data_IF_711335191620
#
_entry.id   IF_711335191620
#
_cell.length_a   1.000
_cell.length_b   1.000
_cell.length_c   1.000
_cell.angle_alpha   90.00
_cell.angle_beta   90.00
_cell.angle_gamma   90.00
#
_symmetry.space_group_name_H-M   'P 1'
#
loop_
_entity.id
_entity.type
_entity.pdbx_description
1 polymer ?
#
# COMPACT_ATOMS: atom_id res chain seq x y z
N UNK A 1 -10.56 -17.50 -10.13
CA UNK A 1 -9.89 -16.36 -9.15
C UNK A 1 -10.75 -16.41 -8.08
N UNK A 2 -10.51 -15.73 -6.58
CA UNK A 2 -10.80 -15.70 -5.73
C UNK A 2 -10.91 -14.17 -4.80
N UNK A 3 -11.46 -13.45 -4.38
CA UNK A 3 -11.62 -12.39 -3.62
C UNK A 3 -11.48 -12.55 -2.32
N UNK A 4 -10.38 -12.42 -1.66
CA UNK A 4 -10.51 -12.29 0.01
C UNK A 4 -10.40 -10.82 0.41
N UNK A 5 -11.25 -10.74 0.84
CA UNK A 5 -11.67 -9.44 2.22
C UNK A 5 -11.35 -9.77 3.30
N UNK A 6 -10.15 -9.23 3.67
CA UNK A 6 -9.99 -9.49 5.17
C UNK A 6 -9.78 -10.97 5.74
N UNK A 7 -9.61 -11.93 5.25
CA UNK A 7 -9.63 -12.99 4.81
C UNK A 7 -9.54 -13.66 7.13
N UNK A 8 -8.17 -12.88 7.12
CA UNK A 8 -7.38 -12.76 8.45
C UNK A 8 -7.54 -12.20 9.62
N UNK A 9 -8.48 -10.83 9.32
CA UNK A 9 -8.19 -9.65 10.37
C UNK A 9 -8.79 -10.24 11.77
N UNK A 10 -9.68 -11.66 12.02
CA UNK A 10 -10.36 -11.95 13.23
C UNK A 10 -9.45 -12.59 14.20
N UNK A 11 -8.46 -13.33 13.28
CA UNK A 11 -7.33 -14.65 13.49
C UNK A 11 -6.21 -14.06 14.58
N UNK A 12 -5.45 -14.81 15.39
CA UNK A 12 -4.38 -14.39 16.11
C UNK A 12 -3.54 -14.90 15.52
N UNK A 13 -2.52 -14.16 15.39
CA UNK A 13 -0.97 -14.51 14.82
C UNK A 13 -0.70 -15.51 14.39
N UNK A 14 -0.48 -16.96 15.24
CA UNK A 14 -0.36 -18.17 15.05
C UNK A 14 -0.98 -19.00 13.87
N UNK A 15 -2.70 -18.49 13.59
CA UNK A 15 -3.63 -19.25 13.26
C UNK A 15 -3.90 -18.07 12.06
N UNK A 16 -3.31 -17.06 11.76
CA UNK A 16 -3.04 -16.43 10.60
C UNK A 16 -2.14 -16.44 9.66
N UNK A 17 -0.86 -17.11 10.25
CA UNK A 17 0.13 -17.71 9.70
C UNK A 17 -0.07 -18.96 8.92
N UNK A 18 -0.70 -20.20 9.78
CA UNK A 18 -1.11 -21.30 8.93
C UNK A 18 -2.57 -21.12 8.34
N UNK A 19 -3.35 -20.66 8.64
CA UNK A 19 -4.11 -19.82 7.24
C UNK A 19 -3.45 -18.96 5.94
N UNK A 20 -2.28 -18.69 6.06
CA UNK A 20 -1.75 -17.84 4.70
C UNK A 20 -1.20 -19.26 4.06
N UNK A 21 -0.67 -20.09 5.05
CA UNK A 21 0.00 -21.19 4.26
C UNK A 21 -0.62 -21.55 3.66
N UNK A 22 -1.89 -22.33 3.92
CA UNK A 22 -3.36 -23.15 3.44
C UNK A 22 -3.21 -22.66 2.54
N UNK A 23 -3.65 -21.43 2.18
CA UNK A 23 -3.88 -20.56 0.82
C UNK A 23 -2.80 -20.57 -0.23
N UNK A 24 -1.76 -20.29 0.05
CA UNK A 24 -0.50 -20.59 -0.74
C UNK A 24 -0.60 -21.78 -1.19
N UNK A 25 -0.67 -22.92 -0.26
CA UNK A 25 -1.23 -24.57 -1.28
C UNK A 25 -1.45 -24.77 -1.70
N UNK A 26 -2.97 -24.29 -1.34
CA UNK A 26 -4.00 -24.22 -2.31
C UNK A 26 -4.20 -23.52 -3.76
N UNK A 27 -3.29 -22.59 -3.96
CA UNK A 27 -2.69 -21.61 -4.76
C UNK A 27 -1.87 -22.27 -5.57
N UNK A 28 -0.75 -23.06 -5.70
CA UNK A 28 -0.36 -23.87 -5.96
C UNK A 28 -0.88 -24.81 -6.96
N UNK A 29 -1.37 -25.99 -5.61
CA UNK A 29 -2.31 -27.17 -6.44
C UNK A 29 -3.28 -27.03 -7.50
N UNK A 30 -4.04 -25.66 -6.62
CA UNK A 30 -4.97 -25.70 -7.83
C UNK A 30 -4.68 -24.36 -9.19
N UNK A 31 -3.56 -24.15 -9.02
CA UNK A 31 -3.67 -22.77 -10.14
C UNK A 31 -4.31 -21.38 -10.00
N UNK A 32 -4.69 -20.79 -8.65
CA UNK A 32 -5.77 -20.29 -8.23
C UNK A 32 -5.11 -18.56 -8.65
N UNK A 33 -5.66 -18.13 -8.20
CA UNK A 33 -5.57 -16.34 -8.41
C UNK A 33 -6.21 -15.42 -7.54
N UNK A 34 -5.68 -15.05 -6.73
CA UNK A 34 -6.14 -14.29 -5.53
C UNK A 34 -6.18 -12.85 -5.48
N UNK A 35 -7.33 -12.16 -5.26
CA UNK A 35 -7.37 -10.73 -5.09
C UNK A 35 -7.91 -10.47 -3.07
N UNK A 36 -6.55 -10.20 -2.51
CA UNK A 36 -6.00 -9.93 -0.99
C UNK A 36 -6.36 -8.70 -0.95
N UNK A 37 -7.45 -8.13 -0.11
CA UNK A 37 -7.81 -6.87 0.73
C UNK A 37 -7.95 -7.03 2.05
N UNK A 38 -6.79 -5.92 2.53
CA UNK A 38 -6.50 -5.82 3.81
C UNK A 38 -5.36 -4.87 3.98
N UNK A 39 -5.41 -4.17 5.17
CA UNK A 39 -4.23 -3.38 5.98
C UNK A 39 -3.25 -4.23 6.67
N UNK A 40 -2.76 -4.87 6.94
CA UNK A 40 -2.13 -5.67 7.56
C UNK A 40 -0.91 -6.13 6.15
N UNK A 41 -0.35 -5.06 6.29
CA UNK A 41 1.38 -5.05 5.20
C UNK A 41 2.13 -6.38 5.81
N UNK A 42 2.57 -6.93 6.77
CA UNK A 42 3.12 -7.89 7.12
C UNK A 42 2.16 -8.70 6.31
N UNK A 43 1.09 -9.12 6.11
CA UNK A 43 0.41 -10.31 5.52
C UNK A 43 0.65 -10.31 3.93
N UNK A 44 0.45 -8.68 3.30
CA UNK A 44 0.89 -8.36 2.01
C UNK A 44 2.39 -8.65 1.64
N UNK A 45 3.08 -8.38 2.46
CA UNK A 45 4.33 -9.06 1.73
C UNK A 45 4.50 -10.66 1.66
N UNK A 46 3.94 -11.06 2.55
CA UNK A 46 4.03 -12.79 2.83
C UNK A 46 3.21 -13.31 0.88
N UNK A 47 2.37 -13.09 0.96
CA UNK A 47 1.04 -13.38 0.25
C UNK A 47 1.00 -13.40 -1.01
N UNK A 48 1.29 -11.71 -1.36
CA UNK A 48 1.32 -10.95 -2.73
C UNK A 48 2.45 -11.32 -3.65
N UNK A 49 2.53 -11.04 -5.17
CA UNK A 49 3.19 -11.13 -5.97
C UNK A 49 3.41 -9.31 -6.65
N UNK A 50 2.36 -8.71 -6.31
CA UNK A 50 1.76 -7.30 -6.97
C UNK A 50 0.62 -6.65 -5.59
N UNK A 51 1.06 -5.57 -5.30
CA UNK A 51 0.17 -4.63 -4.62
C UNK A 51 -0.19 -3.54 -5.12
N UNK A 52 -1.15 -3.15 -4.51
CA UNK A 52 -1.95 -1.57 -5.05
C UNK A 52 -2.52 -1.54 -3.84
N UNK A 53 -1.59 -0.33 -3.64
CA UNK A 53 -2.05 0.23 -2.45
C UNK A 53 -3.62 1.56 -2.48
N UNK A 54 -4.41 2.17 -1.89
CA UNK A 54 -5.55 2.59 -2.14
C UNK A 54 -5.80 3.39 -1.05
N UNK A 55 -5.64 4.79 -0.87
CA UNK A 55 -6.16 6.20 -0.43
C UNK A 55 -7.63 6.62 -0.95
N UNK A 56 -8.47 6.84 0.42
CA UNK A 56 -10.03 7.24 0.11
C UNK A 56 -10.56 7.05 -1.32
N UNK A 57 -10.34 5.42 -1.66
CA UNK A 57 -11.27 5.02 -2.73
C UNK A 57 -10.28 5.54 -4.08
N UNK A 58 -8.94 5.71 -3.57
CA UNK A 58 -8.48 6.05 -5.06
C UNK A 58 -6.93 4.92 -4.98
N UNK A 59 -6.67 4.30 -5.91
CA UNK A 59 -5.04 4.13 -6.30
C UNK A 59 -3.90 5.75 -6.14
N UNK A 60 -3.25 4.70 -5.65
CA UNK A 60 -1.87 5.83 -5.45
C UNK A 60 -0.45 5.34 -5.74
N UNK A 61 -0.63 3.91 -5.98
CA UNK A 61 0.59 3.31 -6.10
C UNK A 61 0.23 1.79 -6.62
N UNK A 62 0.84 1.17 -7.73
CA UNK A 62 0.67 0.06 -7.94
C UNK A 62 1.90 -0.52 -8.45
N UNK A 63 2.81 -1.64 -8.23
CA UNK A 63 3.96 -2.59 -8.18
C UNK A 63 4.07 -3.76 -7.63
N UNK A 64 5.31 -4.58 -7.90
CA UNK A 64 5.61 -5.54 -7.44
C UNK A 64 5.99 -5.45 -5.87
N UNK A 65 5.33 -6.84 -5.54
CA UNK A 65 5.57 -6.80 -3.79
C UNK A 65 7.00 -6.13 -3.12
N UNK A 66 8.41 -7.04 -4.16
CA UNK A 66 9.35 -6.41 -3.43
C UNK A 66 10.05 -5.11 -3.60
N UNK A 67 9.29 -4.19 -4.95
CA UNK A 67 9.36 -2.92 -5.59
C UNK A 67 8.65 -2.18 -4.48
N UNK A 68 7.97 -2.29 -3.84
CA UNK A 68 6.94 -1.15 -3.09
C UNK A 68 7.72 -1.14 -2.05
N UNK A 69 8.42 -2.37 -1.20
CA UNK A 69 8.99 -2.07 -0.14
C UNK A 69 10.67 -2.06 0.17
N UNK A 70 10.62 -2.48 -1.15
CA UNK A 70 12.52 -1.38 -1.37
C UNK A 70 12.50 -0.28 -2.08
N UNK A 71 11.19 0.32 -2.70
CA UNK A 71 11.21 1.78 -3.25
C UNK A 71 10.16 2.33 -3.44
N UNK A 72 9.28 2.49 -1.79
CA UNK A 72 7.69 2.89 -2.40
C UNK A 72 8.12 4.67 -2.83
N UNK A 73 7.37 5.14 -3.76
CA UNK A 73 7.49 6.18 -4.39
C UNK A 73 6.22 7.51 -3.78
N UNK A 74 5.13 6.38 -3.80
CA UNK A 74 4.32 7.77 -3.17
C UNK A 74 4.14 8.57 -1.81
N UNK A 75 4.17 9.39 -1.55
CA UNK A 75 4.35 9.65 0.28
C UNK A 75 3.16 8.84 0.92
N UNK A 76 2.28 8.58 0.60
CA UNK A 76 1.50 7.83 1.79
C UNK A 76 1.60 6.18 1.49
N UNK A 77 2.34 5.61 0.87
CA UNK A 77 3.03 4.09 0.92
C UNK A 77 4.28 4.45 2.04
N UNK A 78 4.84 5.25 1.70
CA UNK A 78 6.32 5.47 2.77
C UNK A 78 5.90 5.79 3.75
N UNK A 79 4.48 6.81 4.39
CA UNK A 79 3.94 6.55 5.23
C UNK A 79 3.72 5.40 6.34
N UNK A 80 3.10 4.39 5.23
CA UNK A 80 2.33 3.03 5.60
C UNK A 80 3.44 2.54 6.53
N UNK A 81 4.49 2.58 5.18
CA UNK A 81 5.67 1.85 5.25
C UNK A 81 6.53 1.81 6.67
N UNK A 82 6.85 2.65 6.76
CA UNK A 82 7.59 3.38 7.76
C UNK A 82 6.99 3.50 9.14
N UNK A 83 5.20 2.72 8.85
CA UNK A 83 4.79 2.32 10.53
C UNK A 83 4.88 1.13 11.14
N UNK A 84 5.25 -0.17 9.71
CA UNK A 84 5.20 -1.32 10.22
C UNK A 84 6.65 -1.18 11.22
N UNK A 85 6.42 -1.92 12.71
CA UNK A 85 7.63 -2.33 13.47
C UNK A 85 8.93 -2.78 12.94
N UNK A 86 9.52 -2.49 13.07
CA UNK A 86 11.47 -3.24 12.85
C UNK A 86 11.39 -4.05 13.91
N UNK A 87 11.97 -5.72 13.74
CA UNK A 87 11.95 -6.50 14.18
C UNK A 87 13.34 -6.24 15.46
N UNK A 88 14.29 -5.24 14.37
CA UNK A 88 15.44 -4.62 14.97
C UNK A 88 15.63 -3.81 16.06
N UNK A 89 16.33 -3.81 17.16
CA UNK A 89 15.65 -3.07 18.53
C UNK A 89 16.94 -1.70 17.67
N UNK A 90 17.81 -1.64 16.64
CA UNK A 90 18.83 -0.66 16.44
C UNK A 90 18.14 -0.25 15.50
N UNK A 91 17.24 -0.14 14.93
CA UNK A 91 16.80 0.29 13.58
C UNK A 91 15.93 1.60 14.30
N UNK A 92 16.87 2.75 13.69
CA UNK A 92 16.15 4.21 13.86
C UNK A 92 15.47 4.66 12.90
N UNK A 93 14.75 3.95 12.11
CA UNK A 93 14.05 4.31 10.87
C UNK A 93 13.07 5.54 11.58
N UNK A 94 13.23 6.59 10.97
CA UNK A 94 12.44 7.55 11.23
C UNK A 94 11.11 7.13 11.19
N UNK A 95 9.66 6.99 11.95
CA UNK A 95 8.33 7.11 11.30
C UNK A 95 8.24 8.84 10.76
N UNK A 96 7.60 8.51 9.33
CA UNK A 96 7.18 9.57 8.60
C UNK A 96 5.50 10.10 9.13
N UNK A 97 5.94 11.22 10.05
CA UNK A 97 4.52 12.10 10.73
C UNK A 97 4.39 12.51 9.72
N UNK A 98 3.06 12.08 9.55
CA UNK A 98 1.32 12.57 8.80
C UNK A 98 1.12 13.83 9.28
N UNK A 99 0.87 14.89 8.82
CA UNK A 99 0.22 16.05 9.05
C UNK A 99 -1.40 16.20 8.97
N UNK A 100 -2.31 16.87 9.84
CA UNK A 100 -3.26 16.89 9.62
C UNK A 100 -4.68 15.81 10.64
N UNK A 101 -5.27 16.24 9.99
CA UNK A 101 -6.61 14.66 10.05
C UNK A 101 -6.85 13.80 8.73
N UNK A 102 -7.50 13.03 9.13
CA UNK A 102 -8.40 12.26 7.78
C UNK A 102 -9.56 13.17 7.27
N UNK A 103 -9.31 13.26 5.91
CA UNK A 103 -10.25 13.86 5.40
C UNK A 103 -11.78 12.83 4.89
N UNK A 104 -12.45 13.77 4.78
CA UNK A 104 -13.85 13.30 4.35
C UNK A 104 -13.67 12.24 3.02
N UNK A 105 -14.18 11.03 3.02
CA UNK A 105 -14.16 10.17 1.85
C UNK A 105 -15.64 10.59 1.40
N UNK A 106 -16.66 11.58 1.76
CA UNK A 106 -17.10 12.05 1.07
C UNK A 106 -17.20 13.46 -0.30
N UNK A 107 -17.61 13.60 -1.23
CA UNK A 107 -16.97 14.42 -2.12
C UNK A 107 -15.82 15.22 -1.99
N UNK A 108 -14.95 14.45 -2.25
CA UNK A 108 -13.62 14.68 -2.57
C UNK A 108 -13.29 15.84 -2.89
N UNK A 109 -12.58 15.96 -2.79
CA UNK A 109 -11.31 17.70 -3.35
C UNK A 109 -11.33 17.33 -4.96
N UNK A 110 -11.21 17.63 -6.00
CA UNK A 110 -10.07 17.67 -7.31
C UNK A 110 -8.63 17.24 -6.60
N UNK A 111 -7.95 16.79 -7.15
CA UNK A 111 -6.74 16.51 -7.16
C UNK A 111 -6.24 15.23 -6.28
N UNK A 112 -5.01 15.28 -5.63
CA UNK A 112 -4.67 14.60 -4.56
C UNK A 112 -5.49 14.16 -3.53
N UNK A 113 -5.79 13.24 -3.31
CA UNK A 113 -6.39 12.66 -1.98
C UNK A 113 -5.22 12.75 -0.40
N UNK A 114 -4.44 12.87 -0.77
CA UNK A 114 -3.36 12.78 0.04
C UNK A 114 -2.87 14.06 0.39
N UNK A 115 -3.05 15.01 -0.24
CA UNK A 115 -2.81 16.37 -0.42
C UNK A 115 -2.32 17.16 1.10
N UNK A 116 -3.73 16.89 2.06
CA UNK A 116 -4.11 17.98 2.86
C UNK A 116 -2.66 17.41 4.29
N UNK A 117 -2.38 15.97 3.67
CA UNK A 117 -1.59 14.91 5.26
C UNK A 117 0.04 14.60 4.81
N UNK A 118 -0.04 15.74 3.34
CA UNK A 118 1.54 15.27 2.56
C UNK A 118 2.07 16.20 3.34
N UNK A 119 3.70 15.34 3.39
CA UNK A 119 4.95 16.76 3.76
C UNK A 119 5.62 17.24 2.94
N UNK A 120 4.88 16.70 1.51
CA UNK A 120 5.38 17.36 0.14
C UNK A 120 4.62 18.02 -0.84
N UNK A 121 3.16 18.40 -0.24
CA UNK A 121 2.12 19.23 -0.53
C UNK A 121 2.22 20.66 -1.33
N UNK A 122 2.06 20.33 -2.87
CA UNK A 122 2.16 21.25 -4.13
C UNK A 122 1.24 22.21 -4.24
N UNK A 123 1.18 23.15 -5.25
CA UNK A 123 0.15 23.59 -6.08
C UNK A 123 -0.30 22.84 -7.05
N UNK A 124 0.73 21.74 -7.58
CA UNK A 124 0.26 20.25 -8.48
C UNK A 124 -0.41 19.56 -8.15
N UNK A 125 -0.62 19.35 -7.15
CA UNK A 125 -1.57 18.61 -5.55
C UNK A 125 -2.90 18.81 -6.15
N UNK A 126 -3.61 19.84 -6.47
CA UNK A 126 -4.74 20.48 -7.13
C UNK A 126 -5.07 19.66 -8.11
N UNK A 127 -4.16 19.59 -9.37
CA UNK A 127 -4.83 18.77 -10.35
C UNK A 127 -5.34 17.61 -9.98
N UNK A 128 -5.65 16.73 -11.17
CA UNK A 128 -6.08 15.16 -11.06
C UNK A 128 -4.52 14.67 -11.32
N UNK A 129 -4.66 13.94 -10.32
CA UNK A 129 -3.36 12.85 -10.13
C UNK A 129 -3.82 11.86 -11.08
N UNK A 130 -3.17 11.08 -12.39
CA UNK A 130 -3.56 10.11 -12.85
C UNK A 130 -2.20 9.40 -12.29
N UNK A 131 -2.95 7.49 -12.01
CA UNK A 131 -2.30 6.76 -12.06
C UNK A 131 -1.21 6.55 -13.55
N UNK A 132 0.25 7.00 -13.31
CA UNK A 132 1.46 6.68 -14.68
C UNK A 132 2.30 5.71 -13.88
N UNK A 133 2.76 4.92 -15.29
CA UNK A 133 3.97 4.39 -15.00
C UNK A 133 5.40 5.57 -14.86
N UNK A 134 5.94 4.98 -13.77
CA UNK A 134 6.86 5.95 -13.46
C UNK A 134 8.40 5.15 -13.96
N UNK A 135 8.34 3.64 -13.24
CA UNK A 135 9.26 2.71 -13.95
C UNK A 135 9.16 1.32 -14.15
N UNK A 136 9.29 0.19 -14.93
CA UNK A 136 8.96 -0.70 -15.83
C UNK A 136 7.91 -1.24 -14.51
N UNK A 137 6.77 -1.30 -14.78
CA UNK A 137 5.57 -2.39 -14.03
C UNK A 137 5.37 -1.02 -12.75
N UNK A 138 5.73 0.29 -12.34
CA UNK A 138 5.37 0.59 -11.56
C UNK A 138 4.71 1.96 -11.66
N UNK A 139 3.40 2.13 -10.99
CA UNK A 139 2.82 2.90 -11.47
C UNK A 139 2.65 3.49 -10.12
N UNK A 140 2.43 5.25 -10.58
CA UNK A 140 2.16 5.78 -8.92
C UNK A 140 1.09 7.16 -9.59
N UNK A 141 0.15 7.35 -8.79
CA UNK A 141 -0.60 8.96 -9.13
C UNK A 141 0.24 9.64 -8.09
N UNK A 142 0.93 10.24 -8.19
CA UNK A 142 1.74 11.47 -7.59
C UNK A 142 2.37 12.38 -8.56
N UNK A 143 2.52 13.43 -8.75
CA UNK A 143 3.17 14.75 -9.62
C UNK A 143 4.72 14.20 -9.51
N UNK A 144 5.30 14.19 -8.04
CA UNK A 144 6.83 14.16 -7.79
C UNK A 144 7.31 12.64 -8.25
N UNK A 145 6.65 11.68 -8.50
CA UNK A 145 7.75 10.50 -8.86
C UNK A 145 7.98 10.34 -10.01
N UNK A 146 8.22 10.82 -10.91
CA UNK A 146 8.76 11.05 -11.98
C UNK A 146 10.39 12.34 -11.82
N UNK A 147 10.09 12.76 -11.20
CA UNK A 147 11.18 13.47 -10.51
C UNK A 147 11.88 13.38 -9.41
N UNK A 148 12.24 12.27 -9.09
CA UNK A 148 13.20 12.12 -8.27
C UNK A 148 14.68 11.49 -8.52
#
# INVERSE_FOLDING_TARGET
FIVCDEPVSALDVSIQAQVLNLLKDLQQEMGLTYMFVTHNLSVVRHISNDIAVMYLGQLVEKCETKELFDRPLHPYTQALLSAIPSPNIHDTTQRVALKGELTSPINPKPGCRFESRCLYACEQCRQPQALREVSPNHFVACWRAGNL
#
